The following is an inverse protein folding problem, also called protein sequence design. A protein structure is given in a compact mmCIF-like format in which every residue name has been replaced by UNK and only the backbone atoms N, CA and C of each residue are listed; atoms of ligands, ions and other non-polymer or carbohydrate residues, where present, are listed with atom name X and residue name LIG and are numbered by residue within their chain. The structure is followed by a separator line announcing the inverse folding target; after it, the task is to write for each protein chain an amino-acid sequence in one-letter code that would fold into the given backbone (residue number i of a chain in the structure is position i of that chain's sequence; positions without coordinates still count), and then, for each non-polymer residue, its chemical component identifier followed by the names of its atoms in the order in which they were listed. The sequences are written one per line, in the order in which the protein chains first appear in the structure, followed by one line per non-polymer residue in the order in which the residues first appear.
data_IF_298459732400
#
_entry.id   IF_298459732400
#
_cell.length_a   1.000
_cell.length_b   1.000
_cell.length_c   1.000
_cell.angle_alpha   90.00
_cell.angle_beta   90.00
_cell.angle_gamma   90.00
#
_symmetry.space_group_name_H-M   'P 1'
#
loop_
_entity.id
_entity.type
_entity.pdbx_description
1 polymer ?
#
# COMPACT_ATOMS: atom_id res chain seq x y z
N UNK A 1 19.96 -14.01 -5.74
CA UNK A 1 18.84 -13.11 -6.54
C UNK A 1 19.44 -12.18 -6.80
N UNK A 2 20.40 -11.27 -6.02
CA UNK A 2 20.50 -9.67 -6.46
C UNK A 2 21.07 -9.56 -8.12
N UNK A 3 21.90 -10.48 -8.44
CA UNK A 3 22.09 -10.03 -9.99
C UNK A 3 21.00 -10.63 -10.51
N UNK A 4 20.21 -11.30 -10.84
CA UNK A 4 19.40 -11.77 -11.59
C UNK A 4 18.37 -10.49 -11.47
N UNK A 5 17.57 -10.24 -10.23
CA UNK A 5 17.24 -8.48 -10.16
C UNK A 5 17.64 -7.86 -10.97
N UNK A 6 18.59 -7.15 -11.09
CA UNK A 6 19.34 -6.10 -12.02
C UNK A 6 19.51 -6.48 -13.42
N UNK A 7 19.82 -7.63 -13.86
CA UNK A 7 20.29 -8.38 -15.02
C UNK A 7 18.66 -8.07 -15.79
N UNK A 8 17.01 -8.48 -15.14
CA UNK A 8 16.01 -8.37 -15.65
C UNK A 8 15.90 -7.01 -16.04
N UNK A 9 16.15 -6.61 -15.04
CA UNK A 9 15.87 -4.76 -14.92
C UNK A 9 16.59 -3.97 -16.19
N UNK A 10 17.55 -4.44 -16.42
CA UNK A 10 18.48 -4.19 -17.74
C UNK A 10 18.08 -4.84 -19.14
N UNK A 11 17.39 -5.71 -18.75
CA UNK A 11 16.74 -6.34 -20.33
C UNK A 11 15.61 -5.73 -20.28
N UNK A 12 15.18 -5.11 -19.11
CA UNK A 12 13.57 -4.83 -19.44
C UNK A 12 12.73 -5.58 -19.61
N UNK A 13 12.85 -6.87 -19.06
CA UNK A 13 12.65 -7.99 -18.75
C UNK A 13 10.97 -8.33 -17.50
N UNK A 14 9.79 -7.66 -18.17
CA UNK A 14 8.83 -7.81 -17.12
C UNK A 14 8.72 -9.25 -16.64
N UNK A 15 8.50 -10.24 -17.53
CA UNK A 15 8.12 -11.77 -16.88
C UNK A 15 9.09 -12.43 -15.92
N UNK A 16 10.54 -11.96 -16.40
CA UNK A 16 11.84 -12.47 -15.56
C UNK A 16 11.62 -11.84 -13.91
N UNK A 17 11.54 -10.52 -14.18
CA UNK A 17 10.89 -9.89 -13.39
C UNK A 17 10.08 -10.00 -11.69
N UNK A 18 9.13 -10.62 -12.19
CA UNK A 18 7.74 -11.05 -11.86
C UNK A 18 8.13 -12.54 -10.93
N UNK A 19 9.18 -13.08 -11.29
CA UNK A 19 9.76 -14.18 -10.60
C UNK A 19 10.63 -14.18 -9.45
N UNK A 20 10.95 -12.77 -9.62
CA UNK A 20 12.26 -12.69 -8.20
C UNK A 20 11.07 -12.09 -7.18
N UNK A 21 11.30 -12.47 -5.57
CA UNK A 21 10.99 -12.22 -4.57
C UNK A 21 10.89 -10.73 -4.01
N UNK A 22 9.88 -10.09 -4.37
CA UNK A 22 9.73 -8.32 -3.72
C UNK A 22 8.49 -8.53 -2.50
N UNK A 23 8.52 -7.22 -1.69
CA UNK A 23 7.44 -6.65 -0.72
C UNK A 23 6.42 -6.44 -1.38
N UNK A 24 5.14 -5.92 -1.14
CA UNK A 24 4.33 -4.96 -1.37
C UNK A 24 3.61 -4.76 -0.20
N UNK A 25 3.81 -3.28 0.66
CA UNK A 25 3.68 -2.77 1.78
C UNK A 25 2.84 -1.75 2.13
N UNK A 26 2.49 -1.61 1.45
CA UNK A 26 1.16 -0.47 0.59
C UNK A 26 0.20 -1.11 0.13
N UNK A 27 -0.81 -2.40 -0.06
CA UNK A 27 -1.83 -2.00 -0.94
C UNK A 27 -3.03 -2.74 -0.25
N UNK A 28 -4.30 -2.17 -0.56
CA UNK A 28 -5.52 -2.16 -0.64
C UNK A 28 -6.38 -2.94 -0.75
N UNK A 29 -7.05 -4.11 0.10
CA UNK A 29 -7.32 -5.34 0.20
C UNK A 29 -8.41 -5.35 -1.01
N UNK A 30 -9.62 -4.38 -1.12
CA UNK A 30 -10.59 -4.03 -2.19
C UNK A 30 -9.84 -3.92 -3.58
N UNK A 31 -8.74 -3.81 -3.60
CA UNK A 31 -8.09 -2.97 -4.97
C UNK A 31 -6.69 -3.57 -5.43
N UNK A 32 -5.91 -4.19 -4.28
CA UNK A 32 -4.82 -4.82 -4.75
C UNK A 32 -4.85 -5.97 -5.72
N UNK A 33 -5.56 -6.53 -6.74
CA UNK A 33 -6.07 -7.36 -7.60
C UNK A 33 -5.56 -7.63 -8.92
N UNK A 34 -5.52 -8.59 -9.67
CA UNK A 34 -5.01 -8.57 -10.92
C UNK A 34 -6.16 -8.09 -12.13
N UNK A 35 -6.18 -7.49 -12.49
CA UNK A 35 -7.32 -6.68 -13.89
C UNK A 35 -8.22 -7.97 -14.62
N UNK A 36 -6.86 -8.51 -15.16
CA UNK A 36 -6.65 -9.89 -16.28
C UNK A 36 -7.26 -11.11 -15.29
N UNK A 37 -7.06 -11.15 -14.07
CA UNK A 37 -7.53 -12.50 -13.30
C UNK A 37 -9.19 -12.11 -13.27
N UNK A 38 -9.53 -10.61 -13.14
CA UNK A 38 -10.78 -10.45 -12.63
C UNK A 38 -11.28 -10.41 -14.00
N UNK A 39 -11.26 -9.76 -15.11
CA UNK A 39 -11.54 -9.90 -16.34
C UNK A 39 -11.98 -11.30 -16.94
N UNK A 40 -11.29 -12.11 -16.66
CA UNK A 40 -11.11 -13.51 -16.50
C UNK A 40 -11.94 -14.68 -15.64
N UNK A 41 -12.30 -14.20 -14.95
CA UNK A 41 -14.02 -14.35 -13.75
C UNK A 41 -15.02 -13.85 -14.25
N UNK A 42 -15.41 -12.64 -14.27
CA UNK A 42 -16.38 -12.17 -14.81
C UNK A 42 -17.00 -12.14 -16.38
N UNK A 43 -15.80 -12.66 -17.16
CA UNK A 43 -16.17 -12.31 -18.66
C UNK A 43 -16.85 -11.02 -19.30
N UNK A 44 -15.32 -9.71 -19.03
CA UNK A 44 -16.05 -8.83 -19.24
C UNK A 44 -14.95 -8.05 -19.37
N UNK A 45 -14.74 -7.49 -20.39
CA UNK A 45 -13.44 -6.89 -20.78
C UNK A 45 -13.32 -5.11 -19.83
N UNK A 46 -12.41 -5.21 -18.66
CA UNK A 46 -12.16 -4.21 -18.36
C UNK A 46 -11.88 -2.96 -19.19
N UNK A 47 -11.79 -1.60 -18.96
CA UNK A 47 -11.20 -0.90 -20.01
C UNK A 47 -9.66 -0.65 -19.10
N UNK A 48 -9.09 0.11 -19.83
CA UNK A 48 -7.80 0.85 -19.57
C UNK A 48 -7.94 1.94 -18.30
N UNK A 49 -7.26 2.61 -17.42
CA UNK A 49 -7.38 3.38 -16.73
C UNK A 49 -6.90 4.87 -17.57
N UNK A 50 -7.21 5.59 -17.65
CA UNK A 50 -6.66 7.27 -17.85
C UNK A 50 -5.12 7.37 -17.54
N UNK A 51 -4.52 7.80 -18.27
CA UNK A 51 -3.13 8.21 -17.58
C UNK A 51 -3.01 8.68 -16.84
N UNK A 52 -4.15 9.86 -16.62
CA UNK A 52 -4.10 10.61 -14.91
C UNK A 52 -5.74 10.63 -15.06
N UNK A 53 -5.82 10.34 -13.67
CA UNK A 53 -7.04 11.29 -13.09
C UNK A 53 -7.35 12.56 -12.27
N UNK A 54 -8.30 13.37 -13.41
CA UNK A 54 -8.71 14.96 -12.79
C UNK A 54 -8.60 14.73 -11.32
N UNK A 55 -9.39 13.76 -10.78
CA UNK A 55 -9.15 14.08 -9.34
C UNK A 55 -9.61 12.52 -8.84
N UNK A 56 -9.41 12.44 -7.35
CA UNK A 56 -10.13 11.13 -6.36
C UNK A 56 -11.29 10.35 -7.35
N UNK A 57 -12.80 11.39 -6.73
CA UNK A 57 -13.72 11.47 -7.64
C UNK A 57 -13.99 10.97 -9.17
N UNK A 58 -12.74 11.43 -9.61
CA UNK A 58 -12.73 10.66 -10.94
C UNK A 58 -12.53 9.22 -10.99
N UNK A 59 -11.20 8.79 -10.24
CA UNK A 59 -10.94 7.55 -9.84
C UNK A 59 -11.96 7.00 -9.48
N UNK A 60 -12.48 7.10 -8.37
CA UNK A 60 -13.61 5.98 -7.41
C UNK A 60 -14.74 5.95 -8.64
N UNK A 61 -15.02 6.72 -9.41
CA UNK A 61 -16.26 6.75 -10.69
C UNK A 61 -15.62 5.71 -11.62
N UNK A 62 -14.17 5.58 -12.06
CA UNK A 62 -13.77 5.00 -13.20
C UNK A 62 -13.78 3.50 -12.88
N UNK A 63 -13.72 2.95 -10.98
CA UNK A 63 -13.13 2.43 -10.63
C UNK A 63 -14.83 1.36 -10.14
N UNK A 64 -15.52 1.82 -10.09
CA UNK A 64 -17.25 1.82 -9.59
C UNK A 64 -17.67 1.27 -10.89
N UNK A 65 -17.47 1.65 -11.95
CA UNK A 65 -17.82 1.55 -13.55
C UNK A 65 -17.43 0.73 -14.36
N UNK A 66 -15.93 0.76 -13.87
CA UNK A 66 -15.49 -0.49 -14.55
C UNK A 66 -15.47 -2.13 -14.03
N UNK A 67 -14.79 -1.44 -12.09
CA UNK A 67 -14.82 -2.50 -11.58
C UNK A 67 -15.94 -3.85 -10.53
N UNK A 68 -16.81 -2.48 -10.00
CA UNK A 68 -16.98 -2.97 -8.84
C UNK A 68 -18.38 -3.32 -9.55
N UNK A 69 -18.99 -2.98 -10.37
CA UNK A 69 -20.35 -3.37 -10.61
C UNK A 69 -20.22 -4.91 -11.54
N UNK A 70 -18.78 -4.99 -11.84
CA UNK A 70 -18.60 -6.69 -12.32
C UNK A 70 -18.27 -7.59 -11.35
N UNK A 71 -18.02 -7.12 -10.26
CA UNK A 71 -16.92 -8.37 -9.26
C UNK A 71 -17.61 -7.68 -7.53
N UNK A 72 -17.81 -8.87 -6.92
CA UNK A 72 -18.01 -8.68 -6.25
C UNK A 72 -17.17 -7.90 -5.13
N UNK A 73 -16.50 -8.10 -3.62
CA UNK A 73 -16.01 -7.83 -3.18
C UNK A 73 -14.58 -8.99 -2.68
N UNK A 74 -15.55 -9.92 -2.00
CA UNK A 74 -14.70 -11.18 -1.87
C UNK A 74 -13.81 -11.52 -3.29
N UNK A 75 -14.35 -11.72 -4.56
CA UNK A 75 -13.62 -11.87 -5.98
C UNK A 75 -12.94 -10.58 -5.87
N UNK A 76 -12.47 -9.87 -5.82
CA UNK A 76 -11.73 -8.78 -5.73
C UNK A 76 -10.38 -9.09 -4.47
N UNK A 77 -11.16 -9.45 -3.00
CA UNK A 77 -10.10 -10.20 -2.46
C UNK A 77 -9.04 -11.02 -2.82
N UNK A 78 -9.62 -12.53 -3.38
CA UNK A 78 -9.16 -13.32 -4.14
C UNK A 78 -8.29 -12.86 -4.75
N UNK A 79 -8.25 -11.92 -6.07
CA UNK A 79 -7.50 -11.84 -7.13
C UNK A 79 -6.38 -10.83 -6.68
N UNK A 80 -5.88 -10.31 -5.50
CA UNK A 80 -4.76 -9.57 -4.69
C UNK A 80 -4.32 -10.96 -4.36
N UNK A 81 -4.69 -12.14 -3.53
CA UNK A 81 -3.71 -13.01 -3.44
C UNK A 81 -3.14 -13.80 -4.83
N UNK A 82 -3.95 -13.81 -5.99
CA UNK A 82 -3.59 -14.35 -7.14
C UNK A 82 -2.61 -13.34 -7.37
N UNK A 83 -2.93 -12.16 -7.34
CA UNK A 83 -1.64 -11.18 -8.01
C UNK A 83 -0.20 -11.10 -7.33
N UNK A 84 -0.75 -11.23 -6.03
CA UNK A 84 0.40 -11.18 -4.66
C UNK A 84 1.79 -12.46 -5.30
N UNK A 85 0.77 -13.72 -5.93
CA UNK A 85 1.40 -15.41 -6.14
C UNK A 85 2.09 -15.09 -7.46
N UNK A 86 1.67 -14.14 -8.63
CA UNK A 86 2.10 -13.76 -9.74
C UNK A 86 3.19 -12.96 -9.85
N UNK A 87 2.89 -11.89 -9.17
CA UNK A 87 4.52 -11.59 -8.95
C UNK A 87 5.69 -11.24 -8.21
N UNK A 88 5.39 -13.11 -7.54
CA UNK A 88 6.08 -13.38 -6.59
C UNK A 88 6.13 -12.45 -5.15
N UNK A 89 5.29 -11.87 -4.69
CA UNK A 89 5.39 -10.99 -3.68
C UNK A 89 5.42 -11.89 -2.23
N UNK A 90 7.02 -11.66 -1.71
CA UNK A 90 6.80 -12.63 -0.60
C UNK A 90 6.56 -11.60 0.70
N UNK A 91 6.76 -10.41 0.81
CA UNK A 91 5.90 -10.01 1.96
C UNK A 91 4.43 -9.14 1.34
N UNK A 92 3.34 -9.08 2.21
CA UNK A 92 2.36 -8.54 1.48
C UNK A 92 1.79 -7.76 2.67
N UNK A 93 1.60 -6.69 2.97
CA UNK A 93 0.64 -6.10 3.87
C UNK A 93 -0.45 -5.51 2.95
N UNK A 94 -1.74 -5.46 3.59
CA UNK A 94 -2.87 -5.83 2.60
C UNK A 94 -3.92 -4.82 3.96
N UNK A 95 -4.53 -3.91 3.34
CA UNK A 95 -4.77 -2.90 4.37
C UNK A 95 -6.49 -3.50 4.74
N UNK A 96 -7.69 -2.93 5.34
CA UNK A 96 -8.91 -3.53 5.63
C UNK A 96 -9.00 -2.84 6.68
N UNK A 97 -10.52 -2.21 5.89
CA UNK A 97 -11.28 -1.69 6.44
C UNK A 97 -12.48 -2.48 7.52
N UNK A 98 -12.38 -2.43 8.70
CA UNK A 98 -13.44 -3.86 9.58
C UNK A 98 -14.58 -3.99 9.35
N UNK A 99 -15.69 -2.52 8.97
CA UNK A 99 -16.75 -2.35 7.91
C UNK A 99 -17.11 -3.36 6.86
N UNK A 100 -16.04 -2.92 6.23
CA UNK A 100 -16.42 -3.85 4.64
C UNK A 100 -16.91 -5.23 4.88
N UNK A 101 -16.01 -6.05 6.28
CA UNK A 101 -16.64 -7.52 6.66
C UNK A 101 -17.78 -7.62 6.43
N UNK A 102 -18.25 -6.85 7.14
CA UNK A 102 -19.97 -6.52 7.54
C UNK A 102 -20.82 -6.29 6.54
N UNK A 103 -20.38 -5.02 5.86
CA UNK A 103 -21.20 -3.82 5.07
C UNK A 103 -21.41 -4.41 3.71
N UNK A 104 -20.30 -5.10 3.38
CA UNK A 104 -19.80 -5.47 2.29
C UNK A 104 -19.83 -6.78 1.48
N UNK A 105 -19.04 -7.87 2.63
CA UNK A 105 -18.85 -8.84 2.25
C UNK A 105 -20.06 -10.03 3.56
N UNK A 106 -21.02 -8.76 4.28
CA UNK A 106 -22.11 -9.97 5.06
C UNK A 106 -21.32 -10.70 5.74
N UNK A 107 -19.75 -10.64 6.23
CA UNK A 107 -19.70 -11.73 7.50
C UNK A 107 -19.24 -11.04 8.74
N UNK A 108 -19.35 -11.75 9.55
CA UNK A 108 -18.44 -11.36 10.92
C UNK A 108 -17.09 -11.14 10.99
N UNK A 109 -16.63 -10.50 11.41
CA UNK A 109 -15.34 -10.37 11.60
C UNK A 109 -14.19 -12.10 11.37
N UNK A 110 -14.71 -12.54 12.59
CA UNK A 110 -14.40 -14.23 12.66
C UNK A 110 -13.97 -15.05 11.39
N UNK A 111 -15.33 -14.83 10.64
CA UNK A 111 -15.60 -15.83 9.25
C UNK A 111 -14.65 -14.85 8.31
N UNK A 112 -14.74 -13.65 8.30
CA UNK A 112 -13.70 -12.93 7.29
C UNK A 112 -12.69 -13.00 7.67
N UNK A 113 -11.93 -13.49 8.57
CA UNK A 113 -10.53 -13.37 9.01
C UNK A 113 -10.09 -14.99 8.52
N UNK A 114 -11.12 -15.96 8.77
CA UNK A 114 -10.87 -17.18 7.90
C UNK A 114 -10.93 -17.75 6.88
N UNK A 115 -12.01 -16.19 6.40
CA UNK A 115 -11.84 -16.96 4.08
C UNK A 115 -10.56 -16.14 4.03
N UNK A 116 -9.83 -14.85 4.58
CA UNK A 116 -8.59 -14.65 4.17
C UNK A 116 -7.45 -15.50 4.15
N UNK A 117 -7.23 -16.00 5.25
CA UNK A 117 -6.39 -17.03 5.70
C UNK A 117 -6.63 -18.35 4.94
N UNK A 118 -7.73 -18.41 4.44
CA UNK A 118 -7.72 -19.93 3.61
C UNK A 118 -7.56 -19.14 1.73
N UNK A 119 -7.91 -18.16 1.85
CA UNK A 119 -7.43 -17.40 0.21
C UNK A 119 -5.35 -17.46 0.17
N UNK A 120 -5.01 -16.84 1.70
CA UNK A 120 -3.85 -17.01 1.46
C UNK A 120 -2.99 -18.42 1.32
N UNK A 121 -3.67 -19.38 2.41
CA UNK A 121 -3.19 -20.39 1.99
C UNK A 121 -3.21 -21.04 1.00
N UNK A 122 -4.38 -20.94 -0.12
CA UNK A 122 -4.82 -21.88 -0.98
C UNK A 122 -3.96 -21.14 -2.68
N UNK A 123 -3.95 -19.79 -2.43
CA UNK A 123 -3.72 -19.16 -3.40
C UNK A 123 -2.06 -18.21 -3.43
N UNK A 124 -2.05 -18.05 -1.93
CA UNK A 124 -0.53 -17.38 -1.87
C UNK A 124 0.49 -17.88 -1.38
N UNK A 125 0.35 -19.53 -1.10
CA UNK A 125 1.05 -20.20 0.23
C UNK A 125 2.44 -19.44 0.39
N UNK A 126 3.28 -19.34 -0.29
CA UNK A 126 4.69 -18.87 0.08
C UNK A 126 4.60 -17.42 0.42
N UNK A 127 3.59 -16.74 -0.20
CA UNK A 127 3.97 -15.58 0.69
C UNK A 127 3.49 -15.28 2.41
N UNK A 128 4.27 -13.83 2.60
CA UNK A 128 3.86 -14.03 4.24
C UNK A 128 2.80 -12.91 4.34
N UNK A 129 1.89 -13.23 4.60
CA UNK A 129 0.76 -11.83 4.81
C UNK A 129 1.09 -11.05 5.87
N UNK A 130 0.49 -10.23 5.80
CA UNK A 130 0.33 -8.87 7.16
C UNK A 130 -0.78 -8.32 7.17
N UNK A 131 -1.86 -8.22 7.00
CA UNK A 131 -2.87 -8.03 7.32
C UNK A 131 -3.13 -6.63 8.48
N UNK A 132 -3.72 -5.70 7.88
CA UNK A 132 -3.56 -4.06 8.13
C UNK A 132 -4.95 -3.64 8.30
N UNK A 133 -5.09 -3.40 9.56
CA UNK A 133 -6.42 -2.59 10.10
C UNK A 133 -6.31 -1.29 9.52
N UNK A 134 -6.91 -0.58 8.79
CA UNK A 134 -7.41 0.92 8.21
C UNK A 134 -8.78 1.41 8.83
N UNK A 135 -8.49 2.80 8.75
CA UNK A 135 -9.78 3.58 9.37
C UNK A 135 -9.87 4.81 8.04
N UNK A 136 -10.84 4.65 7.14
CA UNK A 136 -11.16 5.39 6.64
C UNK A 136 -10.99 7.12 7.07
N UNK A 137 -10.32 8.17 7.06
CA UNK A 137 -10.11 9.19 7.66
C UNK A 137 -11.21 9.92 7.64
N UNK A 138 -11.83 10.19 6.10
CA UNK A 138 -13.00 10.98 5.76
C UNK A 138 -14.41 10.64 6.21
N UNK A 139 -14.23 9.75 6.85
CA UNK A 139 -15.51 8.92 7.25
C UNK A 139 -15.95 8.20 9.12
N UNK A 140 -14.67 8.20 9.49
CA UNK A 140 -14.47 7.81 10.53
C UNK A 140 -14.84 8.51 11.83
N UNK A 141 -16.15 7.80 12.37
CA UNK A 141 -16.23 8.56 13.90
C UNK A 141 -15.22 7.68 14.82
N UNK A 142 -14.58 8.40 15.46
CA UNK A 142 -13.19 8.22 16.29
C UNK A 142 -13.57 7.39 17.80
N UNK A 143 -14.73 8.08 18.22
CA UNK A 143 -15.40 7.37 19.36
C UNK A 143 -16.07 6.35 19.33
N UNK A 144 -17.09 6.04 17.79
CA UNK A 144 -17.28 4.31 17.66
C UNK A 144 -15.88 3.64 17.05
N UNK A 145 -15.29 4.00 16.61
CA UNK A 145 -13.98 3.32 16.26
C UNK A 145 -12.83 2.89 17.29
N UNK A 146 -13.02 3.68 18.44
CA UNK A 146 -11.81 4.00 19.83
C UNK A 146 -13.21 2.22 20.77
N UNK A 147 -13.87 2.55 20.39
CA UNK A 147 -14.73 1.27 21.29
C UNK A 147 -15.04 0.19 20.48
N UNK A 148 -15.11 -0.26 19.49
CA UNK A 148 -14.63 -1.61 18.90
C UNK A 148 -13.24 -2.07 18.65
N UNK A 149 -12.74 -0.99 19.30
CA UNK A 149 -10.97 -1.34 18.67
C UNK A 149 -10.60 -2.94 19.73
N UNK A 150 -11.55 -2.95 21.11
CA UNK A 150 -10.78 -4.08 21.48
C UNK A 150 -11.58 -5.49 21.07
N UNK A 151 -12.15 -5.53 20.33
CA UNK A 151 -13.32 -6.37 20.12
C UNK A 151 -12.30 -6.94 18.77
N UNK A 152 -11.60 -5.95 17.87
CA UNK A 152 -10.84 -6.36 16.69
C UNK A 152 -9.78 -6.84 17.18
N UNK A 153 -9.09 -6.30 17.83
CA UNK A 153 -7.87 -6.55 18.38
C UNK A 153 -7.66 -7.78 19.18
N UNK A 154 -8.44 -8.15 19.71
CA UNK A 154 -8.73 -9.74 20.44
C UNK A 154 -8.38 -10.61 19.66
N UNK A 155 -8.53 -10.60 18.13
CA UNK A 155 -8.67 -11.45 17.64
C UNK A 155 -6.82 -12.14 17.04
N UNK A 156 -6.20 -11.02 17.17
CA UNK A 156 -4.64 -10.71 17.56
C UNK A 156 -4.44 -11.16 15.40
N UNK A 157 -5.08 -10.68 14.64
CA UNK A 157 -4.70 -11.02 13.37
C UNK A 157 -4.00 -9.88 12.68
N UNK A 158 -4.45 -9.00 12.98
CA UNK A 158 -3.68 -7.34 12.46
C UNK A 158 -2.28 -7.76 13.06
N UNK A 159 -1.79 -6.67 11.91
CA UNK A 159 -0.04 -6.63 12.08
C UNK A 159 0.07 -4.92 12.23
N UNK A 160 -0.63 -3.99 11.57
CA UNK A 160 -0.29 -2.89 11.54
C UNK A 160 -1.74 -2.24 11.63
N UNK A 161 -1.85 -1.16 11.95
CA UNK A 161 -2.52 0.35 11.85
C UNK A 161 -2.64 1.16 11.07
N UNK A 162 -3.21 1.70 10.06
CA UNK A 162 -3.04 2.48 9.06
C UNK A 162 -4.55 3.50 9.23
N UNK A 163 -3.97 4.51 8.65
CA UNK A 163 -5.50 5.79 8.56
C UNK A 163 -5.48 6.24 6.97
N UNK A 164 -6.32 5.68 5.89
CA UNK A 164 -6.14 6.34 4.80
C UNK A 164 -7.13 7.42 4.14
N UNK A 165 -7.42 7.61 2.70
CA UNK A 165 -8.30 8.79 2.23
C UNK A 165 -7.99 10.11 2.70
N UNK A 166 -9.23 10.85 2.33
CA UNK A 166 -8.43 12.58 2.36
C UNK A 166 -8.02 13.09 3.51
N UNK A 167 -6.76 13.48 3.30
CA UNK A 167 -5.55 14.07 4.66
C UNK A 167 -5.92 15.45 5.33
N UNK A 168 -7.27 16.01 4.29
CA UNK A 168 -7.57 17.16 5.22
C UNK A 168 -9.12 17.08 5.58
N UNK A 169 -9.96 16.22 5.89
CA UNK A 169 -11.10 16.27 6.37
C UNK A 169 -11.48 16.28 7.83
N UNK A 170 -9.71 16.00 8.68
CA UNK A 170 -10.09 16.04 10.16
C UNK A 170 -9.01 15.96 10.29
N UNK A 171 -8.37 16.51 11.41
CA UNK A 171 -7.01 16.33 12.33
C UNK A 171 -6.13 15.61 12.88
N UNK A 172 -5.04 14.97 12.38
CA UNK A 172 -4.27 13.56 12.70
C UNK A 172 -4.69 13.16 14.09
N UNK A 173 -4.77 14.26 15.27
CA UNK A 173 -4.57 14.20 16.37
C UNK A 173 -6.19 13.51 16.79
N UNK A 174 -6.48 13.22 16.65
CA UNK A 174 -7.94 13.24 16.38
C UNK A 174 -7.80 11.26 16.93
N UNK A 175 -7.20 10.53 16.06
CA UNK A 175 -6.57 9.20 15.96
C UNK A 175 -5.95 8.57 17.05
N UNK A 176 -5.05 9.90 17.59
CA UNK A 176 -4.42 9.22 18.96
C UNK A 176 -4.52 8.20 19.62
N UNK A 177 -5.93 8.67 20.63
CA UNK A 177 -6.36 7.32 21.86
C UNK A 177 -6.56 6.12 20.38
N UNK A 178 -7.04 5.33 19.24
CA UNK A 178 -6.88 5.18 18.27
C UNK A 178 -5.11 3.93 17.97
N UNK A 179 -4.49 5.13 18.02
CA UNK A 179 -3.13 4.47 17.68
C UNK A 179 -2.18 3.98 18.87
N UNK A 180 -2.01 5.31 20.37
CA UNK A 180 -2.10 4.63 21.22
C UNK A 180 -2.38 3.34 21.85
N UNK A 181 -3.37 3.12 21.88
CA UNK A 181 -4.25 1.37 21.91
C UNK A 181 -3.36 0.18 21.09
N UNK A 182 -3.87 0.91 19.94
CA UNK A 182 -2.61 -0.09 18.75
C UNK A 182 -1.33 -0.68 19.12
N UNK A 183 -0.34 0.62 19.13
CA UNK A 183 0.66 0.63 20.15
C UNK A 183 0.72 -0.18 21.37
N UNK A 184 0.05 -0.58 22.12
CA UNK A 184 -0.46 -0.97 23.41
C UNK A 184 -0.33 -2.39 23.15
N UNK A 185 -1.18 -2.71 21.93
CA UNK A 185 -1.28 -4.21 21.63
C UNK A 185 -0.22 -4.89 20.67
N UNK A 186 0.74 -3.83 20.31
CA UNK A 186 2.06 -4.54 19.71
C UNK A 186 1.73 -4.46 18.06
N UNK A 187 0.66 -3.49 17.80
CA UNK A 187 0.65 -2.94 16.25
C UNK A 187 1.68 -2.08 16.12
N UNK A 188 2.07 -2.52 14.45
CA UNK A 188 3.06 -1.46 14.12
C UNK A 188 2.46 0.21 13.40
N UNK A 189 2.49 1.16 13.62
CA UNK A 189 1.58 2.12 13.05
C UNK A 189 2.07 2.80 11.83
N UNK A 190 1.14 2.69 10.95
CA UNK A 190 1.12 3.48 10.09
C UNK A 190 0.23 4.59 9.36
N UNK A 191 0.25 5.60 8.39
CA UNK A 191 -0.58 6.47 8.24
C UNK A 191 -0.47 6.99 6.63
N UNK A 192 -1.43 6.95 6.29
CA UNK A 192 -1.26 7.86 5.07
C UNK A 192 -1.36 8.90 5.14
N UNK A 193 -0.14 9.81 4.75
CA UNK A 193 -0.17 11.32 4.77
C UNK A 193 1.13 11.80 4.22
N UNK A 194 0.68 13.05 3.49
CA UNK A 194 1.99 13.56 2.69
C UNK A 194 1.68 13.26 1.23
N UNK A 195 0.96 12.07 0.69
CA UNK A 195 0.26 12.19 -0.45
C UNK A 195 0.06 13.72 -1.07
N UNK A 196 -1.13 14.36 -0.71
CA UNK A 196 -1.52 15.61 -1.28
C UNK A 196 -1.50 16.49 -0.53
N UNK A 197 -0.70 16.87 1.32
CA UNK A 197 -0.86 17.39 2.50
C UNK A 197 1.36 17.87 1.99
N UNK A 198 1.61 18.51 2.98
CA UNK A 198 2.42 19.10 2.73
C UNK A 198 4.09 18.25 3.66
N UNK A 199 5.23 19.02 3.93
CA UNK A 199 6.00 18.41 4.71
C UNK A 199 5.89 18.16 6.31
N UNK A 200 5.36 18.92 6.17
CA UNK A 200 4.77 19.80 7.62
C UNK A 200 3.66 18.48 8.45
N UNK A 201 2.96 18.57 7.58
CA UNK A 201 1.78 17.33 7.98
C UNK A 201 1.97 15.73 8.11
N UNK A 202 3.50 15.66 7.05
CA UNK A 202 3.98 14.20 7.07
C UNK A 202 4.60 14.52 8.64
N UNK A 203 5.43 15.20 9.38
CA UNK A 203 6.33 15.30 10.52
C UNK A 203 5.38 15.24 11.19
N UNK A 204 4.25 16.38 11.81
CA UNK A 204 2.85 16.32 12.71
C UNK A 204 2.40 14.99 12.64
N UNK A 205 2.37 14.36 11.92
CA UNK A 205 1.28 12.61 11.88
C UNK A 205 2.84 12.24 12.43
N UNK A 206 3.88 11.60 11.94
CA UNK A 206 4.86 11.04 12.88
C UNK A 206 4.72 11.25 14.44
N UNK A 207 4.85 12.38 14.64
CA UNK A 207 5.27 12.80 15.59
C UNK A 207 4.14 12.76 17.30
N UNK A 208 2.66 13.08 16.46
CA UNK A 208 1.35 12.59 17.13
C UNK A 208 1.20 11.46 17.40
N UNK A 209 1.43 10.41 16.02
CA UNK A 209 0.40 9.28 16.22
C UNK A 209 2.01 8.15 16.65
N UNK A 210 3.45 8.58 16.70
CA UNK A 210 4.05 7.59 16.60
C UNK A 210 4.63 6.96 15.75
N UNK A 211 4.21 7.09 14.73
CA UNK A 211 4.04 5.82 13.56
C UNK A 211 5.82 5.56 13.12
N UNK A 212 5.71 3.84 13.24
CA UNK A 212 6.90 3.38 12.36
C UNK A 212 7.25 3.55 10.75
N UNK A 213 5.92 3.80 10.47
CA UNK A 213 5.73 3.95 8.54
C UNK A 213 4.84 5.03 8.04
N UNK A 214 5.22 5.78 7.36
CA UNK A 214 4.21 6.48 6.27
C UNK A 214 3.73 5.71 5.04
N UNK A 215 2.48 5.47 4.49
CA UNK A 215 2.70 5.31 3.56
C UNK A 215 2.35 6.79 2.71
N UNK A 216 2.78 7.09 1.43
CA UNK A 216 3.24 7.93 0.30
C UNK A 216 4.55 8.67 0.71
N UNK A 217 4.21 9.68 2.02
CA UNK A 217 5.09 10.69 2.24
C UNK A 217 5.82 11.39 1.02
N UNK A 218 5.81 11.27 0.27
CA UNK A 218 5.83 12.06 -0.75
C UNK A 218 6.48 13.47 -0.59
N UNK A 219 5.45 14.24 0.25
CA UNK A 219 5.86 15.43 0.42
C UNK A 219 6.66 15.83 1.52
N UNK A 220 7.28 15.26 1.78
CA UNK A 220 8.61 15.65 2.56
C UNK A 220 9.58 15.43 2.10
N UNK A 221 9.89 15.72 0.72
CA UNK A 221 10.76 15.69 -0.14
C UNK A 221 10.32 17.71 -0.60
N UNK A 222 10.11 17.67 -0.37
CA UNK A 222 10.28 19.77 -0.37
C UNK A 222 10.95 20.08 0.82
N UNK A 223 11.48 19.57 1.66
CA UNK A 223 11.85 20.04 2.81
C UNK A 223 13.00 19.22 3.43
N UNK A 224 14.31 19.49 3.06
CA UNK A 224 15.41 19.47 3.18
C UNK A 224 15.80 18.87 5.19
N UNK A 225 15.33 19.63 5.99
CA UNK A 225 14.95 19.44 7.37
C UNK A 225 13.99 18.19 8.00
N UNK A 226 13.09 18.22 6.87
CA UNK A 226 12.17 17.14 7.25
C UNK A 226 12.81 15.74 7.06
N UNK A 227 12.98 16.05 5.90
CA UNK A 227 13.76 14.75 4.91
C UNK A 227 14.97 14.06 5.63
N UNK A 228 15.97 14.50 6.69
CA UNK A 228 17.12 14.47 7.58
C UNK A 228 16.82 13.96 8.85
N UNK A 229 15.29 14.50 9.19
CA UNK A 229 15.06 14.13 10.68
C UNK A 229 14.02 13.22 10.56
N UNK A 230 13.35 12.16 8.85
CA UNK A 230 12.70 11.35 8.66
C UNK A 230 13.89 10.32 8.58
N UNK A 231 14.87 10.40 7.99
CA UNK A 231 15.85 9.83 7.96
C UNK A 231 16.97 9.05 9.27
N UNK A 232 17.08 10.09 10.50
CA UNK A 232 17.37 9.96 11.62
C UNK A 232 16.82 9.52 12.64
N UNK A 233 15.06 9.74 12.20
CA UNK A 233 14.29 8.38 13.08
C UNK A 233 14.02 7.31 12.35
N UNK A 234 14.79 6.99 10.99
CA UNK A 234 14.61 5.43 10.45
C UNK A 234 12.69 5.52 9.98
N UNK A 235 12.50 6.59 10.14
CA UNK A 235 10.46 6.69 9.57
C UNK A 235 10.45 6.10 8.35
N UNK A 236 10.31 4.70 7.77
CA UNK A 236 10.23 4.29 6.49
C UNK A 236 8.85 4.42 5.56
N UNK A 237 8.51 4.99 4.36
CA UNK A 237 8.09 5.44 3.65
C UNK A 237 7.80 4.40 2.55
N UNK A 238 6.59 4.08 2.33
CA UNK A 238 5.65 2.95 1.74
C UNK A 238 5.33 3.80 0.08
N UNK A 239 6.25 3.83 -0.66
CA UNK A 239 5.77 4.65 -1.71
C UNK A 239 5.37 3.68 -3.17
N UNK A 240 4.08 4.89 -3.38
CA UNK A 240 3.59 4.27 -4.77
C UNK A 240 3.80 5.09 -5.83
N UNK A 241 4.87 4.89 -6.58
CA UNK A 241 4.78 5.90 -7.75
C UNK A 241 3.86 5.59 -8.90
N UNK A 242 3.29 4.85 -9.49
CA UNK A 242 2.03 4.92 -10.40
C UNK A 242 0.78 6.09 -9.71
N UNK A 243 0.40 5.22 -8.62
CA UNK A 243 -0.65 6.14 -8.43
C UNK A 243 -0.36 8.02 -7.78
N UNK A 244 0.71 8.27 -7.30
CA UNK A 244 1.48 9.41 -7.34
C UNK A 244 1.35 10.14 -8.70
N UNK A 245 1.98 9.34 -10.26
CA UNK A 245 1.73 9.99 -11.15
C UNK A 245 0.44 9.73 -11.94
N UNK A 246 -0.65 8.81 -11.59
CA UNK A 246 -1.55 8.79 -12.09
C UNK A 246 -3.04 9.63 -11.70
N UNK A 247 -2.38 10.01 -10.41
CA UNK A 247 -3.42 11.11 -9.37
C UNK A 247 -3.02 12.60 -10.14
N UNK A 248 -2.04 12.86 -10.78
CA UNK A 248 -1.49 13.91 -10.71
C UNK A 248 -0.41 14.63 -9.80
N UNK A 249 -0.15 14.20 -8.91
CA UNK A 249 1.01 14.38 -7.64
C UNK A 249 2.35 14.94 -8.46
N UNK A 250 3.15 13.59 -9.07
CA UNK A 250 3.63 13.67 -9.61
C UNK A 250 3.28 13.59 -10.90
N UNK A 251 4.75 14.65 -11.93
CA UNK A 251 4.55 14.75 -13.31
C UNK A 251 4.97 13.78 -13.99
N UNK A 252 5.53 12.64 -13.38
CA UNK A 252 6.11 11.67 -14.19
C UNK A 252 7.09 10.64 -13.26
N UNK A 253 6.86 9.52 -14.07
CA UNK A 253 8.39 8.97 -13.06
C UNK A 253 10.23 9.46 -13.21
N UNK A 254 10.33 10.08 -13.81
CA UNK A 254 11.66 10.95 -14.11
C UNK A 254 12.10 11.80 -12.99
N UNK A 255 10.83 12.39 -12.73
CA UNK A 255 10.99 12.98 -11.75
C UNK A 255 10.57 12.94 -10.73
N UNK A 256 10.35 11.49 -10.18
CA UNK A 256 9.71 11.33 -9.08
C UNK A 256 10.31 11.56 -7.47
N UNK A 257 9.47 11.94 -6.35
CA UNK A 257 10.39 12.50 -5.33
C UNK A 257 10.90 11.27 -4.89
N UNK A 258 10.62 10.21 -5.03
CA UNK A 258 11.67 8.83 -4.51
C UNK A 258 12.86 8.96 -4.27
N UNK A 259 13.63 9.44 -5.81
CA UNK A 259 15.07 9.84 -5.68
C UNK A 259 15.80 10.47 -4.65
N UNK A 260 14.95 11.66 -4.35
CA UNK A 260 15.30 12.64 -3.62
C UNK A 260 15.52 11.64 -2.12
N UNK A 261 14.13 11.48 -1.82
CA UNK A 261 14.08 10.50 -0.46
C UNK A 261 15.08 9.51 -0.11
N UNK A 262 15.70 8.47 -1.05
CA UNK A 262 16.33 7.93 -1.36
C UNK A 262 17.57 8.30 -1.23
N UNK A 263 18.19 9.45 -1.53
CA UNK A 263 19.61 10.25 -1.90
C UNK A 263 20.00 10.83 -0.24
N UNK A 264 18.70 11.07 0.53
CA UNK A 264 18.75 11.67 2.21
C UNK A 264 18.91 10.26 2.94
N UNK A 265 19.02 9.00 2.70
CA UNK A 265 18.94 7.64 3.53
C UNK A 265 17.95 7.46 4.19
N UNK A 266 16.82 8.07 3.79
CA UNK A 266 15.31 7.58 4.40
C UNK A 266 14.80 6.29 3.77
N UNK A 267 14.24 5.32 4.71
CA UNK A 267 14.44 4.23 4.18
C UNK A 267 12.90 4.27 3.54
N UNK A 268 12.81 3.79 2.10
CA UNK A 268 11.85 3.90 1.11
C UNK A 268 11.68 2.16 0.87
N UNK A 269 10.73 1.94 0.32
CA UNK A 269 9.99 1.01 0.05
C UNK A 269 9.27 1.33 -1.69
N UNK A 270 8.68 0.50 -2.57
CA UNK A 270 8.10 0.24 -3.76
C UNK A 270 6.71 -0.52 -3.61
N UNK A 271 5.56 -0.03 -3.56
CA UNK A 271 4.36 -0.58 -3.58
C UNK A 271 3.47 0.04 -4.70
N UNK A 272 2.25 -1.03 -4.72
CA UNK A 272 0.91 -0.72 -5.76
C UNK A 272 0.17 0.27 -5.03
N UNK A 273 -0.40 0.53 -3.87
CA UNK A 273 -1.49 0.74 -3.62
C UNK A 273 -2.76 0.27 -4.26
N UNK A 274 -3.73 0.89 -4.91
CA UNK A 274 -4.83 0.50 -5.66
C UNK A 274 -4.39 -0.40 -6.95
N UNK A 275 -3.93 -1.34 -7.06
CA UNK A 275 -3.40 -2.36 -8.16
C UNK A 275 -4.24 -2.36 -9.28
N UNK A 276 -5.64 -2.52 -8.51
CA UNK A 276 -6.63 -2.65 -9.71
C UNK A 276 -6.99 -1.34 -10.37
N UNK A 277 -6.96 -0.09 -10.11
CA UNK A 277 -7.15 1.48 -10.82
C UNK A 277 -6.03 1.53 -11.55
N UNK A 278 -4.56 1.24 -10.70
CA UNK A 278 -3.48 1.91 -11.55
C UNK A 278 -2.90 0.99 -12.53
N UNK A 279 -3.67 -0.26 -12.31
CA UNK A 279 -2.53 -1.33 -13.42
C UNK A 279 -1.17 -1.55 -13.41
N UNK A 280 -0.38 -1.61 -12.27
CA UNK A 280 0.95 -1.47 -12.27
C UNK A 280 1.18 -2.94 -11.06
N UNK A 281 1.89 -3.50 -11.22
CA UNK A 281 2.06 -4.36 -10.33
C UNK A 281 3.49 -3.86 -9.50
N UNK A 282 4.16 -4.79 -8.54
CA UNK A 282 5.06 -3.95 -8.30
C UNK A 282 6.26 -4.02 -9.02
N UNK A 283 6.38 -5.46 -9.63
CA UNK A 283 7.46 -5.84 -10.77
C UNK A 283 7.75 -4.20 -11.69
N UNK A 284 6.54 -3.95 -12.54
CA UNK A 284 6.02 -2.73 -13.02
C UNK A 284 6.83 -1.27 -12.55
N UNK A 285 6.12 -1.47 -11.50
CA UNK A 285 6.87 0.31 -10.72
C UNK A 285 8.13 0.16 -10.58
N UNK A 286 8.97 -0.81 -10.00
CA UNK A 286 10.44 -1.06 -10.54
C UNK A 286 11.23 -0.87 -11.58
N UNK A 287 9.98 -1.31 -12.86
CA UNK A 287 10.12 -1.24 -14.54
C UNK A 287 10.34 -0.11 -14.88
N UNK A 288 9.43 0.71 -14.36
CA UNK A 288 9.30 2.21 -14.77
C UNK A 288 9.71 3.24 -14.38
N UNK A 289 10.34 3.28 -12.99
CA UNK A 289 11.41 4.22 -12.07
C UNK A 289 12.94 3.92 -13.09
N UNK A 290 12.81 2.13 -13.31
CA UNK A 290 14.23 2.13 -14.43
C UNK A 290 14.71 2.66 -15.48
N UNK A 291 13.19 2.29 -16.35
CA UNK A 291 12.90 2.84 -17.78
C UNK A 291 12.76 4.56 -17.22
N UNK A 292 12.55 5.30 -16.84
CA UNK A 292 12.91 6.59 -16.43
C UNK A 292 14.05 7.26 -16.55
N UNK A 293 14.82 6.61 -16.16
CA UNK A 293 16.60 7.28 -15.60
C UNK A 293 16.64 7.18 -14.52
N UNK A 294 15.21 7.54 -13.04
CA UNK A 294 15.41 8.04 -12.32
C UNK A 294 16.18 7.36 -11.02
N UNK A 295 16.10 5.98 -10.86
CA UNK A 295 17.16 5.46 -10.23
C UNK A 295 17.85 3.97 -10.79
N UNK A 296 19.17 3.77 -10.78
CA UNK A 296 20.15 2.41 -11.17
C UNK A 296 19.38 1.50 -10.62
N UNK A 297 19.82 0.19 -11.14
CA UNK A 297 19.36 -1.32 -11.17
C UNK A 297 20.02 -1.79 -9.48
N UNK A 298 21.16 -1.35 -9.41
CA UNK A 298 21.65 -1.35 -7.83
C UNK A 298 20.73 -0.86 -6.23
N UNK A 299 20.41 0.52 -7.09
CA UNK A 299 19.50 1.22 -6.14
C UNK A 299 18.48 0.67 -5.91
N UNK A 300 17.36 0.13 -7.09
CA UNK A 300 16.50 -0.26 -6.92
C UNK A 300 16.25 -1.61 -6.42
N UNK A 301 17.99 -2.73 -6.71
CA UNK A 301 17.65 -3.77 -5.52
C UNK A 301 17.74 -3.64 -4.46
N UNK A 302 18.21 -2.37 -3.77
CA UNK A 302 18.43 -2.15 -2.22
C UNK A 302 17.02 -2.04 -1.73
N UNK A 303 16.45 -1.39 -2.57
CA UNK A 303 14.77 -0.66 -2.04
C UNK A 303 14.36 -2.01 -2.26
N UNK A 304 14.30 -3.17 -2.78
CA UNK A 304 13.50 -4.43 -2.97
C UNK A 304 14.10 -5.05 -1.47
N UNK A 305 15.47 -5.20 -1.72
CA UNK A 305 15.82 -6.14 -0.25
C UNK A 305 15.23 -5.63 0.67
N UNK A 306 15.24 -4.09 1.14
CA UNK A 306 15.07 -3.56 2.25
C UNK A 306 13.54 -4.23 2.45
N UNK A 307 12.55 -3.80 1.70
CA UNK A 307 11.30 -4.34 2.12
C UNK A 307 11.14 -6.04 2.15
N UNK A 308 11.79 -6.57 1.96
CA UNK A 308 11.81 -7.98 2.09
C UNK A 308 12.28 -8.20 3.67
N UNK A 309 12.90 -7.22 4.23
CA UNK A 309 13.61 -7.34 5.72
C UNK A 309 12.57 -6.42 6.95
N UNK A 310 11.38 -6.56 6.08
CA UNK A 310 10.22 -6.00 7.20
C UNK A 310 9.69 -6.83 8.21
N UNK A 311 9.72 -8.41 7.45
CA UNK A 311 8.99 -9.39 8.37
C UNK A 311 10.01 -9.23 9.47
N UNK A 312 11.20 -9.10 9.82
CA UNK A 312 11.86 -9.15 10.67
C UNK A 312 11.29 -8.43 12.28
N UNK A 313 10.27 -7.41 11.96
CA UNK A 313 9.74 -6.37 12.31
C UNK A 313 8.22 -7.43 13.56
N UNK A 314 7.98 -8.58 12.52
CA UNK A 314 6.79 -8.84 12.66
C UNK A 314 7.28 -10.32 13.52
N UNK A 315 7.81 -10.78 13.00
CA UNK A 315 8.74 -11.99 14.04
C UNK A 315 9.51 -11.92 14.95
#
# INVERSE_FOLDING_TARGET
MPHKFKTHLQNHNLLELSSIPKSDLHNHAGCGGNVNYIASQVNVKIGQPPAVFESILHMHNWFTDNIKVHCSYLKRLEASFVQASDDNIHVLSMSFETDEANKIAGMDLGLFIQTMNNFKQSLAPSTIFLPELTFNRACCDVDSAYSRLDEILSYHWFKSLDICSDEFVQPIKNFKKIYKKAKDSGLRLKAHVGEFGTADDVMEAVEELGLDEVHHGIAAATSPYIMNWLADNRVQLNICPSSNVMLGVVKGYDVHPIRKLYDYGIPVTINTDDLLIFNQTVSQEYLNLYKAGLMTAEELNNIRELGLKEINYYV
#
